data_IF_292057411928
#
_entry.id   IF_292057411928
#
_cell.length_a   1.000
_cell.length_b   1.000
_cell.length_c   1.000
_cell.angle_alpha   90.00
_cell.angle_beta   90.00
_cell.angle_gamma   90.00
#
_symmetry.space_group_name_H-M   'P 1'
#
loop_
_entity.id
_entity.type
_entity.pdbx_description
1 polymer ?
#
# COMPACT_ATOMS: atom_id res chain seq x y z
N UNK A 1 10.71 23.94 46.01
CA UNK A 1 11.68 24.13 45.66
C UNK A 1 12.78 23.81 45.54
N UNK A 2 13.86 23.30 44.78
CA UNK A 2 14.74 23.13 44.26
C UNK A 2 15.04 22.33 42.55
N UNK A 3 15.50 23.63 41.63
CA UNK A 3 16.33 23.27 40.58
C UNK A 3 16.50 21.98 39.95
N UNK A 4 15.87 21.74 38.42
CA UNK A 4 16.14 20.64 37.34
C UNK A 4 17.44 21.11 36.85
N UNK A 5 18.44 20.47 36.01
CA UNK A 5 19.46 19.96 35.27
C UNK A 5 19.15 19.72 34.28
N UNK A 6 19.40 20.42 32.98
CA UNK A 6 18.98 19.20 31.93
C UNK A 6 20.19 18.77 31.13
N UNK A 7 19.99 17.77 30.55
CA UNK A 7 20.95 16.93 30.44
C UNK A 7 21.36 16.89 28.87
N UNK A 8 22.07 16.85 27.95
CA UNK A 8 22.36 16.92 26.64
C UNK A 8 21.53 15.82 26.03
N UNK A 9 21.45 15.70 24.90
CA UNK A 9 20.90 15.19 23.72
C UNK A 9 22.50 15.26 22.97
N UNK A 10 22.75 13.35 22.69
CA UNK A 10 23.86 13.36 21.46
C UNK A 10 22.82 13.65 19.99
N UNK A 11 22.88 14.11 19.39
CA UNK A 11 23.08 14.18 17.68
C UNK A 11 23.87 13.28 17.08
N UNK A 12 23.66 12.72 16.90
CA UNK A 12 24.57 11.80 15.55
C UNK A 12 23.65 11.75 13.76
N UNK A 13 24.69 12.37 13.41
CA UNK A 13 24.85 12.83 12.07
C UNK A 13 25.25 11.41 11.04
N UNK A 14 24.58 10.97 10.69
CA UNK A 14 25.39 9.80 9.46
C UNK A 14 24.69 10.28 8.35
N UNK A 15 25.43 10.88 7.21
CA UNK A 15 25.77 11.30 6.11
C UNK A 15 25.94 10.11 4.87
N UNK A 16 25.55 9.16 4.23
CA UNK A 16 25.82 8.63 3.58
C UNK A 16 25.18 8.64 1.90
N UNK A 17 26.13 9.37 1.05
CA UNK A 17 25.58 9.38 -0.32
C UNK A 17 27.05 8.83 -1.17
N UNK A 18 26.75 7.60 -1.92
CA UNK A 18 27.45 7.35 -3.08
C UNK A 18 26.88 6.82 -4.09
N UNK A 19 26.47 7.64 -4.84
CA UNK A 19 26.60 7.00 -6.52
C UNK A 19 27.69 6.24 -6.79
N UNK A 20 27.75 5.03 -7.85
CA UNK A 20 28.33 5.08 -8.91
C UNK A 20 28.06 4.25 -10.09
N UNK A 21 27.63 3.87 -11.31
CA UNK A 21 28.25 3.72 -12.67
C UNK A 21 27.45 1.82 -12.70
N UNK A 22 26.91 2.12 -14.09
CA UNK A 22 26.43 1.03 -14.43
C UNK A 22 27.25 0.62 -15.58
N UNK A 23 26.90 -0.87 -15.91
CA UNK A 23 27.72 -1.28 -16.83
C UNK A 23 26.95 -2.12 -18.00
N UNK A 24 27.05 -1.20 -19.37
CA UNK A 24 26.41 -1.77 -20.50
C UNK A 24 27.75 -3.05 -20.68
N UNK A 25 26.87 -3.87 -20.78
CA UNK A 25 27.77 -4.91 -21.51
C UNK A 25 27.67 -4.82 -23.37
N UNK A 26 28.10 -4.62 -24.13
CA UNK A 26 28.57 -4.84 -25.80
C UNK A 26 28.88 -6.38 -26.15
N UNK A 27 28.25 -6.77 -26.54
CA UNK A 27 28.58 -7.97 -27.76
C UNK A 27 29.39 -7.57 -28.88
N UNK A 28 30.76 -7.95 -28.65
CA UNK A 28 31.51 -7.84 -30.25
C UNK A 28 31.24 -9.38 -30.31
N UNK A 29 30.17 -9.58 -32.19
CA UNK A 29 30.97 -10.17 -33.24
C UNK A 29 31.42 -9.82 -34.53
N UNK A 30 32.97 -10.15 -34.59
CA UNK A 30 33.71 -9.93 -35.50
C UNK A 30 33.63 -10.69 -36.90
N UNK A 31 33.61 -9.87 -37.90
CA UNK A 31 34.06 -10.65 -39.31
C UNK A 31 33.52 -12.18 -39.90
N UNK A 32 33.42 -11.30 -41.04
CA UNK A 32 34.14 -11.91 -42.39
C UNK A 32 32.79 -11.45 -43.97
N UNK A 33 33.52 -10.53 -44.96
CA UNK A 33 33.27 -10.73 -46.00
C UNK A 33 33.23 -11.91 -47.15
N UNK A 34 32.64 -12.32 -48.03
CA UNK A 34 32.80 -11.69 -49.22
C UNK A 34 31.56 -11.43 -50.45
N UNK A 35 31.80 -10.79 -51.51
CA UNK A 35 30.76 -10.10 -52.17
C UNK A 35 29.56 -11.06 -52.80
N UNK A 36 28.37 -11.02 -52.97
CA UNK A 36 27.73 -11.47 -54.29
C UNK A 36 26.11 -11.04 -54.47
N UNK A 37 25.98 -10.42 -55.77
CA UNK A 37 25.04 -10.02 -56.21
C UNK A 37 23.69 -9.74 -55.97
N UNK A 38 23.39 -8.43 -56.40
CA UNK A 38 21.22 -7.96 -56.42
C UNK A 38 20.42 -9.30 -56.57
N UNK A 39 19.61 -8.93 -56.05
CA UNK A 39 18.55 -8.25 -56.30
C UNK A 39 18.14 -7.08 -55.61
N UNK A 40 17.75 -5.47 -55.90
CA UNK A 40 17.08 -4.56 -55.72
C UNK A 40 15.83 -5.03 -55.23
N UNK A 41 15.34 -5.27 -53.76
CA UNK A 41 14.22 -5.64 -53.04
C UNK A 41 13.19 -4.20 -53.22
N UNK A 42 12.55 -4.30 -54.37
CA UNK A 42 11.28 -3.27 -53.91
C UNK A 42 11.04 -3.04 -52.93
N UNK A 43 11.05 -1.69 -52.14
CA UNK A 43 10.38 -1.20 -50.99
C UNK A 43 9.20 -1.98 -50.32
N UNK A 44 9.20 -2.74 -49.81
CA UNK A 44 8.03 -3.95 -49.10
C UNK A 44 6.85 -2.15 -48.49
N UNK A 45 6.07 -2.19 -49.12
CA UNK A 45 4.93 -1.42 -48.84
C UNK A 45 4.76 -1.15 -47.37
N UNK A 46 5.38 0.16 -46.68
CA UNK A 46 5.42 0.91 -45.91
C UNK A 46 4.47 0.40 -44.80
N UNK A 47 4.43 -0.36 -44.13
CA UNK A 47 3.67 -0.69 -42.89
C UNK A 47 2.92 0.27 -42.13
N UNK A 48 1.46 0.52 -42.75
CA UNK A 48 0.81 1.70 -41.72
C UNK A 48 0.95 1.60 -40.48
N UNK A 49 1.13 2.97 -40.01
CA UNK A 49 1.32 3.05 -38.58
C UNK A 49 -0.14 2.07 -37.71
N UNK A 50 0.29 1.06 -37.00
CA UNK A 50 -0.83 0.36 -36.47
C UNK A 50 -1.10 1.33 -35.12
N UNK A 51 -2.32 1.67 -35.54
CA UNK A 51 -3.02 2.55 -34.56
C UNK A 51 -2.98 2.28 -33.03
N UNK A 52 -1.93 2.83 -32.41
CA UNK A 52 -2.54 2.53 -30.85
C UNK A 52 -3.75 2.54 -30.42
N UNK A 53 -5.18 1.67 -30.38
CA UNK A 53 -6.44 1.80 -29.57
C UNK A 53 -6.15 2.71 -28.22
N UNK A 54 -6.36 3.74 -28.46
CA UNK A 54 -6.86 3.98 -27.07
C UNK A 54 -6.86 3.48 -25.74
N UNK A 55 -5.98 3.48 -25.09
CA UNK A 55 -6.96 2.61 -23.89
C UNK A 55 -8.06 2.51 -23.35
N UNK A 56 -8.27 0.96 -23.33
CA UNK A 56 -9.90 1.08 -23.02
C UNK A 56 -10.47 1.39 -21.62
N UNK A 57 -11.06 2.55 -21.36
CA UNK A 57 -11.23 3.02 -20.00
C UNK A 57 -11.80 1.68 -19.36
N UNK A 58 -10.99 1.27 -17.99
CA UNK A 58 -11.27 0.12 -17.33
C UNK A 58 -12.18 0.57 -16.00
N UNK A 59 -13.09 0.49 -15.89
CA UNK A 59 -14.22 0.78 -14.47
C UNK A 59 -13.42 -0.55 -13.41
N UNK A 60 -13.32 0.08 -12.15
CA UNK A 60 -13.30 -0.36 -10.52
C UNK A 60 -14.17 -1.82 -10.64
N UNK A 61 -13.85 -2.94 -10.50
CA UNK A 61 -14.30 -3.82 -10.46
C UNK A 61 -14.80 -4.85 -11.58
N UNK A 62 -14.58 -4.09 -12.45
CA UNK A 62 -14.66 -5.48 -13.94
C UNK A 62 -13.49 -6.07 -14.23
N UNK A 63 -13.95 -7.65 -14.49
CA UNK A 63 -12.95 -8.65 -14.79
C UNK A 63 -12.01 -8.13 -15.36
N UNK A 64 -10.54 -8.59 -15.17
CA UNK A 64 -9.51 -8.29 -16.08
C UNK A 64 -8.67 -9.89 -16.08
N UNK A 65 -8.25 -10.34 -17.65
CA UNK A 65 -7.60 -11.29 -17.87
C UNK A 65 -6.18 -10.91 -17.07
N UNK A 66 -5.12 -12.23 -16.80
CA UNK A 66 -3.44 -12.47 -16.58
C UNK A 66 -2.75 -11.76 -17.66
N UNK A 67 -2.97 -11.56 -18.73
CA UNK A 67 -2.79 -11.06 -19.91
C UNK A 67 -2.79 -9.33 -20.55
N UNK A 68 -4.04 -9.23 -19.55
CA UNK A 68 -4.86 -8.26 -20.27
C UNK A 68 -3.76 -6.70 -20.09
N UNK A 69 -3.22 -5.59 -20.58
CA UNK A 69 -2.76 -4.83 -20.37
C UNK A 69 -3.60 -3.58 -20.14
N UNK A 70 -3.28 -3.07 -18.65
CA UNK A 70 -4.26 -2.23 -17.48
C UNK A 70 -3.79 -0.69 -18.02
N UNK A 71 -4.87 0.28 -17.63
CA UNK A 71 -4.32 1.62 -18.00
C UNK A 71 -3.71 2.04 -17.21
N UNK A 72 -3.02 3.10 -16.47
CA UNK A 72 -1.98 3.76 -15.67
C UNK A 72 -2.92 3.68 -14.65
N UNK A 73 -2.32 3.75 -13.78
CA UNK A 73 -3.05 3.50 -12.14
C UNK A 73 -4.26 2.84 -12.17
N UNK A 74 -4.24 1.53 -12.73
CA UNK A 74 -4.94 0.41 -12.71
C UNK A 74 -4.29 -0.70 -12.20
N UNK A 75 -5.04 -1.61 -11.44
CA UNK A 75 -3.65 -3.37 -10.78
C UNK A 75 -5.47 -3.85 -11.00
N UNK A 76 -4.92 -5.32 -11.53
CA UNK A 76 -5.09 -6.38 -11.25
C UNK A 76 -5.22 -6.93 -9.90
N UNK A 77 -6.16 -7.37 -8.87
CA UNK A 77 -6.51 -7.72 -7.57
C UNK A 77 -6.81 -9.53 -7.84
N UNK A 78 -6.13 -10.06 -7.45
CA UNK A 78 -6.39 -11.84 -7.97
C UNK A 78 -7.69 -12.19 -6.19
N UNK A 79 -8.84 -12.56 -6.83
CA UNK A 79 -9.89 -12.79 -5.84
C UNK A 79 -9.55 -14.35 -4.88
N UNK A 80 -9.96 -14.68 -3.63
CA UNK A 80 -9.74 -16.02 -3.49
C UNK A 80 -10.83 -16.89 -4.47
N UNK A 81 -11.52 -16.71 -5.16
CA UNK A 81 -12.10 -17.69 -6.62
C UNK A 81 -11.30 -18.03 -7.30
N UNK A 82 -10.00 -17.12 -7.09
CA UNK A 82 -8.95 -16.87 -8.78
C UNK A 82 -9.40 -15.97 -9.64
N UNK A 83 -10.51 -15.14 -9.95
CA UNK A 83 -11.17 -14.18 -10.34
C UNK A 83 -10.53 -12.56 -10.32
N UNK A 84 -10.04 -12.37 -10.83
CA UNK A 84 -9.31 -11.23 -10.92
C UNK A 84 -9.95 -9.52 -12.10
N UNK A 85 -9.77 -8.57 -10.63
CA UNK A 85 -10.69 -7.76 -10.86
C UNK A 85 -9.83 -6.35 -10.76
N UNK A 86 -9.92 -5.11 -11.91
CA UNK A 86 -9.54 -3.92 -11.60
C UNK A 86 -9.75 -3.07 -10.40
N UNK A 87 -8.91 -2.67 -9.96
CA UNK A 87 -8.97 -1.81 -8.86
C UNK A 87 -7.97 -0.62 -9.31
N UNK A 88 -8.79 0.57 -9.44
CA UNK A 88 -8.52 1.65 -10.20
C UNK A 88 -8.13 2.66 -8.94
N UNK A 89 -7.11 3.68 -8.70
CA UNK A 89 -6.43 4.08 -8.18
C UNK A 89 -7.03 5.39 -7.44
N UNK A 90 -8.05 5.82 -8.52
CA UNK A 90 -8.79 7.51 -7.99
C UNK A 90 -10.28 6.54 -7.41
N UNK A 91 -10.77 5.74 -8.01
CA UNK A 91 -12.20 4.67 -7.58
C UNK A 91 -12.19 4.07 -6.47
N UNK A 92 -13.29 4.17 -5.75
CA UNK A 92 -13.50 3.53 -4.38
C UNK A 92 -13.11 1.59 -4.83
N UNK A 93 -12.23 1.29 -3.70
CA UNK A 93 -12.63 -0.29 -3.75
C UNK A 93 -13.79 -1.07 -4.22
N UNK A 94 -13.80 -1.80 -5.18
CA UNK A 94 -14.82 -2.45 -5.56
C UNK A 94 -15.15 -3.98 -4.53
N UNK A 95 -16.58 -3.74 -4.24
CA UNK A 95 -16.93 -4.21 -3.15
C UNK A 95 -16.44 -5.74 -2.90
N UNK A 96 -16.10 -6.27 -4.05
CA UNK A 96 -15.52 -8.27 -3.46
C UNK A 96 -14.26 -7.75 -3.00
N UNK A 97 -13.82 -6.73 -3.57
CA UNK A 97 -12.54 -6.36 -2.85
C UNK A 97 -12.18 -5.65 -1.51
N UNK A 98 -13.37 -4.96 -1.39
CA UNK A 98 -13.77 -4.83 0.09
C UNK A 98 -13.80 -5.26 1.44
N UNK A 99 -14.44 -6.41 0.97
CA UNK A 99 -14.98 -7.35 1.55
C UNK A 99 -13.95 -8.61 1.83
N UNK A 100 -13.11 -8.68 0.71
CA UNK A 100 -11.67 -9.43 1.21
C UNK A 100 -11.18 -8.89 2.16
N UNK A 101 -10.39 -7.59 1.84
CA UNK A 101 -9.25 -6.73 2.80
C UNK A 101 -10.07 -6.33 3.89
N UNK A 102 -11.36 -6.70 4.59
CA UNK A 102 -11.85 -6.57 5.59
C UNK A 102 -12.06 -8.05 6.50
N UNK A 103 -11.99 -8.74 5.78
CA UNK A 103 -11.77 -10.75 6.76
C UNK A 103 -10.58 -10.44 6.62
N UNK A 104 -9.56 -10.12 5.79
CA UNK A 104 -8.26 -9.95 5.98
C UNK A 104 -7.86 -9.40 7.28
N UNK A 105 -8.38 -7.99 7.56
CA UNK A 105 -7.90 -6.85 8.64
C UNK A 105 -9.12 -7.58 9.89
N UNK A 106 -10.21 -8.11 9.69
CA UNK A 106 -10.79 -8.66 10.43
C UNK A 106 -9.94 -10.36 11.41
N UNK A 107 -9.05 -10.52 10.66
CA UNK A 107 -8.13 -12.05 10.87
C UNK A 107 -7.23 -11.83 11.73
N UNK A 108 -6.53 -10.68 10.82
CA UNK A 108 -5.16 -10.45 11.65
C UNK A 108 -5.57 -9.38 12.71
N UNK A 109 -6.22 -9.25 13.13
CA UNK A 109 -6.85 -7.76 14.10
C UNK A 109 -7.35 -9.39 15.41
N UNK A 110 -8.08 -10.48 15.11
CA UNK A 110 -8.31 -11.65 16.13
C UNK A 110 -7.20 -12.08 16.43
N UNK A 111 -6.15 -12.64 15.52
CA UNK A 111 -5.43 -13.05 16.19
C UNK A 111 -4.25 -12.44 17.00
N UNK A 112 -3.80 -10.97 16.92
CA UNK A 112 -2.98 -10.39 17.62
C UNK A 112 -3.87 -9.71 18.96
N UNK A 113 -5.02 -9.65 18.67
CA UNK A 113 -5.83 -9.89 20.05
C UNK A 113 -6.09 -11.11 20.87
N UNK A 114 -5.74 -12.33 20.59
CA UNK A 114 -5.59 -13.34 21.43
C UNK A 114 -3.78 -13.85 21.66
N UNK A 115 -3.49 -12.82 21.84
CA UNK A 115 -1.92 -13.96 21.85
C UNK A 115 -1.33 -13.10 23.09
N UNK A 116 -1.77 -12.57 23.99
CA UNK A 116 -1.55 -12.46 25.34
C UNK A 116 -0.97 -11.04 25.74
N UNK A 117 -0.56 -10.80 27.05
CA UNK A 117 -0.32 -9.93 28.03
C UNK A 117 -0.67 -8.67 27.66
N UNK A 118 -1.22 -7.55 28.18
CA UNK A 118 -1.27 -5.91 27.89
C UNK A 118 -0.17 -5.32 27.20
N UNK A 119 1.23 -5.12 27.55
CA UNK A 119 1.99 -4.54 26.81
C UNK A 119 2.58 -4.66 25.43
N UNK A 120 2.35 -6.20 25.19
CA UNK A 120 2.62 -7.11 23.88
C UNK A 120 1.29 -7.16 23.05
N UNK A 121 0.26 -7.00 23.43
CA UNK A 121 -1.05 -6.88 22.73
C UNK A 121 -0.69 -5.44 21.77
N UNK A 122 -0.90 -4.27 22.08
CA UNK A 122 -0.53 -2.82 21.76
C UNK A 122 0.37 -3.02 20.28
N UNK A 123 1.99 -3.76 20.66
CA UNK A 123 2.95 -4.08 19.80
C UNK A 123 2.29 -4.59 18.37
N UNK A 124 1.66 -5.93 18.98
CA UNK A 124 1.09 -6.70 17.79
C UNK A 124 -0.05 -6.43 16.84
N UNK A 125 -0.75 -5.87 17.51
CA UNK A 125 -2.14 -5.04 16.81
C UNK A 125 -1.21 -3.71 15.94
N UNK A 126 -0.43 -3.10 16.64
CA UNK A 126 -0.02 -2.41 15.70
C UNK A 126 1.02 -3.06 14.42
N UNK A 127 1.79 -3.82 14.77
CA UNK A 127 2.42 -4.70 13.67
C UNK A 127 1.85 -4.68 12.66
N UNK A 128 0.70 -5.87 13.10
CA UNK A 128 -0.47 -6.47 12.61
C UNK A 128 -0.66 -5.75 11.34
N UNK A 129 -1.16 -4.67 11.86
CA UNK A 129 -1.97 -3.25 11.34
C UNK A 129 -1.08 -2.81 10.17
N UNK A 130 0.40 -2.36 10.50
CA UNK A 130 0.93 -1.96 9.46
C UNK A 130 1.49 -2.86 7.97
N UNK A 131 1.54 -4.19 8.82
CA UNK A 131 1.58 -4.88 8.06
C UNK A 131 0.78 -5.66 6.51
N UNK A 132 -0.31 -5.48 6.82
CA UNK A 132 -1.39 -5.61 6.32
C UNK A 132 -1.76 -4.08 5.44
N UNK A 133 -1.52 -3.44 6.25
CA UNK A 133 -1.77 -1.54 5.16
C UNK A 133 -0.95 -2.08 4.13
N UNK A 134 0.40 -2.40 4.71
CA UNK A 134 1.51 -2.70 3.10
C UNK A 134 1.01 -3.40 1.90
N UNK A 135 0.63 -4.83 2.74
CA UNK A 135 0.24 -5.54 1.67
C UNK A 135 -0.95 -5.50 0.86
N UNK A 136 -2.02 -4.92 1.74
CA UNK A 136 -3.38 -4.96 0.94
C UNK A 136 -3.12 -3.09 0.17
N UNK A 137 -1.95 -2.59 0.54
CA UNK A 137 -1.97 -1.52 -0.49
C UNK A 137 -0.74 -1.37 -1.72
N UNK A 138 0.13 -2.60 -1.62
CA UNK A 138 1.29 -2.94 -2.63
C UNK A 138 -0.20 -3.70 -3.33
N UNK A 139 -1.39 -4.27 -3.39
CA UNK A 139 -1.94 -5.63 -3.72
C UNK A 139 -3.02 -4.45 -4.54
N UNK A 140 -3.57 -3.67 -3.80
CA UNK A 140 -4.64 -2.95 -4.81
C UNK A 140 -3.97 -1.01 -5.37
N UNK A 141 -3.10 -0.71 -4.60
CA UNK A 141 -2.38 0.52 -5.18
C UNK A 141 -2.99 1.31 -4.77
N UNK A 142 -3.45 1.13 -3.42
CA UNK A 142 -4.66 2.16 -2.72
C UNK A 142 -3.41 2.45 -1.28
N UNK A 143 -3.70 3.70 -0.74
CA UNK A 143 -3.32 3.60 0.73
C UNK A 143 -4.25 3.46 1.52
N UNK A 144 -3.79 2.57 2.31
CA UNK A 144 -4.15 1.96 3.50
C UNK A 144 -4.11 2.49 5.13
N UNK A 145 -5.66 3.21 5.50
CA UNK A 145 -5.57 3.34 6.77
C UNK A 145 -6.34 2.02 7.30
N UNK A 146 -6.07 1.51 8.55
CA UNK A 146 -7.02 0.59 9.25
C UNK A 146 -7.29 1.65 10.60
N UNK A 147 -8.51 1.35 11.10
CA UNK A 147 -8.61 1.45 12.02
C UNK A 147 -9.10 0.26 12.85
N UNK A 148 -8.21 0.45 14.03
CA UNK A 148 -8.46 -1.17 14.92
C UNK A 148 -8.50 -0.80 16.33
N UNK A 149 -8.95 -2.10 17.27
CA UNK A 149 -9.31 -1.61 18.56
C UNK A 149 -7.29 -2.41 19.40
N UNK A 150 -7.19 -1.18 20.39
CA UNK A 150 -5.85 -1.62 20.95
C UNK A 150 -6.33 -1.51 22.50
N UNK A 151 -5.85 -2.70 23.28
CA UNK A 151 -5.74 -2.81 24.42
C UNK A 151 -4.21 -2.70 25.40
N UNK A 152 -4.40 -1.94 26.23
CA UNK A 152 -2.53 -1.58 26.82
C UNK A 152 -3.22 -0.50 27.79
N UNK A 153 -2.12 -0.48 28.46
CA UNK A 153 -2.18 1.09 29.33
C UNK A 153 -1.39 2.04 28.19
N UNK A 154 -2.17 3.30 28.25
CA UNK A 154 -1.89 4.60 27.76
C UNK A 154 0.14 4.82 28.90
N UNK A 155 0.70 4.87 28.03
CA UNK A 155 2.00 5.86 28.82
C UNK A 155 1.61 7.21 29.91
N UNK A 156 2.14 6.13 31.24
CA UNK A 156 1.32 8.02 32.13
C UNK A 156 0.81 7.28 32.82
N UNK A 157 -0.40 6.44 33.02
CA UNK A 157 -1.26 6.31 34.27
C UNK A 157 -0.90 4.84 34.42
N UNK A 158 -0.35 4.86 35.67
CA UNK A 158 -0.41 3.95 36.62
C UNK A 158 -1.51 2.82 36.80
N UNK A 159 -2.75 3.05 35.94
CA UNK A 159 -4.12 2.54 36.20
C UNK A 159 -4.31 1.45 35.57
N UNK A 160 -4.57 0.48 35.79
CA UNK A 160 -4.71 -1.01 35.79
C UNK A 160 -6.35 -1.17 35.13
N UNK A 161 -6.57 0.35 34.26
CA UNK A 161 -7.41 0.79 33.31
C UNK A 161 -7.58 -0.07 31.85
N UNK A 162 -7.43 -1.49 31.42
CA UNK A 162 -7.57 -1.41 30.36
C UNK A 162 -9.00 -1.19 29.44
N UNK A 163 -8.57 -0.10 28.89
CA UNK A 163 -9.45 1.17 28.77
C UNK A 163 -8.96 0.24 26.91
N UNK A 164 -10.29 -0.28 26.05
CA UNK A 164 -10.14 -0.35 24.99
C UNK A 164 -10.12 0.57 24.22
N UNK A 165 -9.43 1.60 23.54
CA UNK A 165 -9.22 2.71 22.51
C UNK A 165 -9.33 2.05 21.24
N UNK A 166 -9.54 2.73 19.98
CA UNK A 166 -9.90 2.06 19.00
C UNK A 166 -8.69 3.79 18.02
N UNK A 167 -8.12 3.21 17.47
CA UNK A 167 -6.57 3.71 17.00
C UNK A 167 -6.80 3.89 15.45
N UNK A 168 -6.82 4.93 14.79
CA UNK A 168 -6.82 4.96 13.37
C UNK A 168 -5.11 5.03 13.10
N UNK A 169 -4.67 4.02 12.30
CA UNK A 169 -3.02 3.96 12.05
C UNK A 169 -2.33 5.18 11.48
N UNK A 170 -1.52 5.60 12.04
CA UNK A 170 -0.58 6.83 11.34
C UNK A 170 -1.22 8.06 11.45
N UNK A 171 -2.49 8.24 12.50
CA UNK A 171 -3.18 9.24 12.41
C UNK A 171 -2.92 10.02 13.68
N UNK A 172 -1.71 10.84 13.91
CA UNK A 172 -1.62 11.83 15.47
C UNK A 172 -2.85 12.01 15.89
N UNK A 173 -2.72 11.56 17.49
CA UNK A 173 -4.22 11.96 18.33
C UNK A 173 -5.22 11.21 17.83
N UNK A 174 -5.28 10.77 16.61
CA UNK A 174 -7.12 10.27 15.97
C UNK A 174 -7.33 9.04 17.06
N UNK A 175 -6.99 8.92 18.02
CA UNK A 175 -7.55 7.54 18.91
C UNK A 175 -8.81 8.39 19.71
N UNK A 176 -9.45 7.24 20.09
CA UNK A 176 -10.94 7.13 20.13
C UNK A 176 -11.38 6.57 21.13
N UNK A 177 -12.06 6.68 22.65
CA UNK A 177 -13.21 5.61 23.37
C UNK A 177 -14.24 4.80 22.56
N UNK A 178 -14.48 5.65 21.29
CA UNK A 178 -15.38 5.09 20.50
C UNK A 178 -14.69 4.27 18.59
N UNK A 179 -15.38 3.57 18.49
CA UNK A 179 -15.18 2.68 16.68
C UNK A 179 -15.40 4.45 16.30
N UNK A 180 -16.52 5.15 16.08
CA UNK A 180 -16.81 5.99 15.28
C UNK A 180 -16.26 7.21 15.65
N UNK A 181 -15.35 7.72 16.60
CA UNK A 181 -14.97 8.95 16.79
C UNK A 181 -13.28 8.63 16.31
N UNK A 182 -13.10 7.10 15.96
CA UNK A 182 -11.63 6.96 15.58
C UNK A 182 -11.96 7.03 13.59
N UNK A 183 -12.98 6.53 13.66
CA UNK A 183 -13.35 6.38 12.21
C UNK A 183 -13.68 8.12 11.95
N UNK A 184 -14.34 9.13 12.29
CA UNK A 184 -14.13 10.10 11.82
C UNK A 184 -12.71 10.83 11.91
N UNK A 185 -11.87 10.71 12.77
CA UNK A 185 -10.51 11.35 13.02
C UNK A 185 -9.85 10.18 11.67
N UNK A 186 -10.17 9.58 10.98
CA UNK A 186 -9.23 8.85 10.18
C UNK A 186 -9.98 9.43 8.85
N UNK A 187 -11.30 9.45 8.64
CA UNK A 187 -11.72 10.18 7.45
C UNK A 187 -11.46 11.83 7.40
N UNK A 188 -11.03 12.02 8.23
CA UNK A 188 -10.51 14.09 8.50
C UNK A 188 -9.45 13.81 8.16
N UNK A 189 -8.28 13.12 8.61
CA UNK A 189 -6.89 12.76 7.60
C UNK A 189 -7.03 12.43 6.74
N UNK A 190 -8.02 11.72 6.29
CA UNK A 190 -8.00 11.13 4.40
C UNK A 190 -8.22 12.54 3.47
N UNK A 191 -9.47 13.31 4.16
CA UNK A 191 -9.69 14.21 3.78
C UNK A 191 -8.73 15.29 3.52
N UNK A 192 -7.93 15.69 4.51
CA UNK A 192 -6.74 16.39 4.70
C UNK A 192 -5.75 16.31 3.98
N UNK A 193 -5.34 14.92 3.03
CA UNK A 193 -4.47 14.41 2.20
C UNK A 193 -4.97 15.05 0.92
N UNK A 194 -3.48 15.31 0.22
CA UNK A 194 -3.48 16.04 -1.46
C UNK A 194 -4.41 15.04 -2.28
N UNK A 195 -4.44 13.47 -2.36
CA UNK A 195 -4.87 12.69 -2.89
C UNK A 195 -6.35 11.86 -2.33
N UNK A 196 -6.92 12.67 -1.45
CA UNK A 196 -8.22 11.63 -0.69
C UNK A 196 -8.54 10.10 -1.70
N UNK A 197 -8.96 10.56 -2.88
CA UNK A 197 -9.40 9.40 -3.78
C UNK A 197 -8.16 8.19 -3.29
N UNK A 198 -7.34 8.51 -2.90
CA UNK A 198 -6.47 7.10 -3.09
C UNK A 198 -6.19 6.57 -1.78
N UNK A 199 -7.27 7.03 -1.11
CA UNK A 199 -7.41 6.12 0.79
C UNK A 199 -8.10 5.24 0.48
N UNK A 200 -7.99 4.11 1.28
CA UNK A 200 -9.40 3.33 2.05
C UNK A 200 -9.01 3.48 4.01
N UNK A 201 -10.29 3.69 3.90
CA UNK A 201 -10.67 3.46 5.85
C UNK A 201 -10.94 2.04 5.53
N UNK A 202 -10.38 1.21 6.28
CA UNK A 202 -10.69 -0.25 6.96
C UNK A 202 -10.72 -0.29 8.31
N UNK A 203 -12.10 -0.69 8.59
CA UNK A 203 -12.21 -0.59 9.93
C UNK A 203 -12.29 -2.46 10.63
N UNK A 204 -11.52 -2.36 11.54
CA UNK A 204 -11.76 -3.82 12.18
C UNK A 204 -13.42 -3.91 12.55
N UNK A 205 -13.75 -4.80 12.68
CA UNK A 205 -15.02 -5.08 13.32
C UNK A 205 -14.74 -6.09 14.85
N UNK A 206 -15.92 -5.96 15.94
CA UNK A 206 -15.82 -6.87 17.10
C UNK A 206 -15.79 -8.58 16.53
#
# INVERSE_FOLDING_TARGET
MPRITPTKRPVVHAAAAAAVIGLTAGVLAGCSSPDDRTPEAEPAASAAPVTASAPAVVEAGAPVTADQPLPEYTKAYELADGTSVAVVKDQPLPAPVLAEVQAQVQAAMSTALAAGSDESIWAQTHDASKQLSGRVGSATGKRVLIVYPAVGMLEGENVENNHRVWIPRDVPGGGSNTQQGAVDAANAYVASQADPDEWVVIVASE
#
